data_IF_042528920470
#
_entry.id   IF_042528920470
#
_cell.length_a   1.000
_cell.length_b   1.000
_cell.length_c   1.000
_cell.angle_alpha   90.00
_cell.angle_beta   90.00
_cell.angle_gamma   90.00
#
_symmetry.space_group_name_H-M   'P 1'
#
loop_
_entity.id
_entity.type
_entity.pdbx_description
1 polymer ?
#
# COMPACT_ATOMS: atom_id res chain seq x y z
N UNK A 1 -19.28 8.31 0.68
CA UNK A 1 -18.27 8.82 1.23
C UNK A 1 -16.89 7.18 1.57
N UNK A 2 -17.57 6.42 1.57
CA UNK A 2 -17.01 4.79 1.59
C UNK A 2 -16.18 4.90 0.57
N UNK A 3 -16.09 5.44 -0.70
CA UNK A 3 -15.88 4.87 -1.88
C UNK A 3 -14.38 5.60 -2.15
N UNK A 4 -14.40 7.00 -1.68
CA UNK A 4 -13.23 7.69 -1.15
C UNK A 4 -11.77 7.12 -0.50
N UNK A 5 -12.83 6.27 0.78
CA UNK A 5 -11.65 5.35 1.49
C UNK A 5 -10.40 4.36 1.13
N UNK A 6 -11.04 3.95 -0.62
CA UNK A 6 -10.61 3.00 -1.38
C UNK A 6 -9.16 3.73 -1.77
N UNK A 7 -8.78 4.82 -1.98
CA UNK A 7 -8.02 5.64 -2.40
C UNK A 7 -6.58 5.70 -1.84
N UNK A 8 -7.54 5.73 -0.24
CA UNK A 8 -6.47 5.77 0.91
C UNK A 8 -5.52 4.52 1.31
N UNK A 9 -6.80 3.65 1.08
CA UNK A 9 -5.60 1.85 1.08
C UNK A 9 -4.37 2.22 0.49
N UNK A 10 -4.54 2.63 -1.16
CA UNK A 10 -3.69 2.40 -1.65
C UNK A 10 -2.43 4.02 -1.62
N UNK A 11 -3.02 5.01 -1.56
CA UNK A 11 -2.28 6.11 -1.78
C UNK A 11 -1.33 6.63 -0.23
N UNK A 12 -1.94 5.95 0.87
CA UNK A 12 -1.53 5.75 2.50
C UNK A 12 0.23 5.84 2.31
N UNK A 13 0.37 4.13 1.90
CA UNK A 13 1.79 3.43 1.38
C UNK A 13 2.54 4.06 0.57
N UNK A 14 1.99 4.53 -0.62
CA UNK A 14 2.54 5.17 -1.39
C UNK A 14 3.25 6.62 -0.69
N UNK A 15 2.47 7.55 -0.15
CA UNK A 15 3.00 8.26 0.33
C UNK A 15 4.14 8.29 1.39
N UNK A 16 3.93 7.02 2.10
CA UNK A 16 4.85 6.10 3.27
C UNK A 16 5.94 6.10 2.62
N UNK A 17 6.19 5.80 1.03
CA UNK A 17 6.94 5.40 0.19
C UNK A 17 7.82 6.57 -0.37
N UNK A 18 7.49 7.67 -0.94
CA UNK A 18 7.90 8.96 -0.61
C UNK A 18 8.91 9.82 0.26
N UNK A 19 7.89 9.62 1.74
CA UNK A 19 8.75 9.91 2.77
C UNK A 19 9.91 9.37 3.53
N UNK A 20 9.64 8.02 2.98
CA UNK A 20 11.15 6.83 2.94
C UNK A 20 12.35 7.43 2.66
N UNK A 21 11.70 7.88 1.13
CA UNK A 21 12.60 8.11 0.29
C UNK A 21 13.43 9.77 0.66
N UNK A 22 12.69 10.38 0.81
CA UNK A 22 13.34 11.60 1.58
C UNK A 22 13.92 11.23 2.84
N UNK A 23 13.72 10.83 3.80
CA UNK A 23 14.36 10.18 4.69
C UNK A 23 15.69 9.53 4.37
N UNK A 24 15.72 8.82 3.12
CA UNK A 24 17.06 8.52 2.67
C UNK A 24 18.18 9.71 1.92
N UNK A 25 17.61 10.55 1.16
CA UNK A 25 18.04 11.77 0.63
C UNK A 25 18.67 12.81 1.90
N UNK A 26 17.82 12.93 2.78
CA UNK A 26 18.00 14.38 3.94
C UNK A 26 18.63 12.97 4.93
N UNK A 27 19.57 12.77 5.50
CA UNK A 27 19.81 11.44 6.54
C UNK A 27 18.78 12.14 8.01
N UNK A 28 19.21 13.20 8.31
CA UNK A 28 18.54 14.07 9.67
C UNK A 28 17.12 13.45 9.53
N UNK A 29 16.57 12.97 8.84
CA UNK A 29 15.08 12.98 8.42
C UNK A 29 14.53 11.66 8.60
N UNK A 30 16.05 10.71 8.65
CA UNK A 30 16.10 8.99 8.69
C UNK A 30 14.95 8.71 9.76
N UNK A 31 15.12 8.92 10.78
CA UNK A 31 14.30 7.85 11.66
C UNK A 31 13.03 8.70 11.72
N UNK A 32 12.33 9.66 11.06
CA UNK A 32 10.87 10.48 11.19
C UNK A 32 10.73 9.87 10.27
N UNK A 33 11.22 9.58 9.09
CA UNK A 33 10.52 9.18 7.40
C UNK A 33 10.20 7.58 7.86
N UNK A 34 11.37 6.86 8.56
CA UNK A 34 10.87 5.13 9.15
C UNK A 34 9.36 5.08 9.69
N UNK A 35 9.05 6.16 10.77
CA UNK A 35 7.90 6.36 11.48
C UNK A 35 6.59 6.88 11.01
N UNK A 36 6.98 7.72 9.69
CA UNK A 36 5.67 8.13 9.18
C UNK A 36 5.40 7.08 7.87
N UNK A 37 6.49 6.23 6.87
CA UNK A 37 6.00 5.32 6.68
C UNK A 37 5.63 4.22 7.51
N UNK A 38 6.05 3.64 8.17
CA UNK A 38 4.96 2.72 9.23
C UNK A 38 3.29 3.30 9.75
N UNK A 39 3.49 4.25 10.11
CA UNK A 39 1.98 5.00 10.48
C UNK A 39 1.06 5.46 8.95
N UNK A 40 1.62 5.30 8.01
CA UNK A 40 1.18 5.27 6.41
C UNK A 40 0.21 3.94 6.36
N UNK A 41 1.02 3.23 7.26
CA UNK A 41 0.45 1.26 7.15
C UNK A 41 -1.07 1.36 8.21
N UNK A 42 -0.93 2.06 8.95
CA UNK A 42 -2.04 2.24 10.27
C UNK A 42 -3.38 3.36 9.31
N UNK A 43 -2.80 3.78 8.53
CA UNK A 43 -3.47 4.85 8.25
C UNK A 43 -4.71 3.82 7.00
N UNK A 44 -3.93 2.75 5.91
CA UNK A 44 -4.34 1.92 5.03
C UNK A 44 -5.29 0.70 5.67
N UNK A 45 -5.01 0.56 7.07
CA UNK A 45 -5.36 -0.67 7.58
C UNK A 45 -6.99 -0.01 8.96
N UNK A 46 -6.94 1.56 9.02
CA UNK A 46 -7.98 1.81 9.48
C UNK A 46 -9.11 2.03 8.03
N UNK A 47 -8.27 2.86 6.73
CA UNK A 47 -9.35 2.77 6.13
C UNK A 47 -9.84 1.44 5.41
N UNK A 48 -9.25 0.37 5.43
CA UNK A 48 -10.02 -1.26 5.50
C UNK A 48 -10.82 -1.75 6.60
N UNK A 49 -10.84 -1.06 7.90
CA UNK A 49 -11.12 -1.42 9.04
C UNK A 49 -12.96 -0.74 9.00
N UNK A 50 -13.07 0.32 8.05
CA UNK A 50 -14.11 1.60 7.89
C UNK A 50 -14.54 0.50 6.70
N UNK A 51 -14.07 0.12 5.56
CA UNK A 51 -14.81 -0.70 4.64
C UNK A 51 -14.95 -2.07 5.02
N UNK A 52 -15.10 -2.32 5.96
CA UNK A 52 -15.17 -3.76 6.41
C UNK A 52 -17.11 -4.24 6.97
N UNK A 53 -17.31 -3.27 6.96
CA UNK A 53 -18.96 -3.18 7.27
C UNK A 53 -19.76 -3.66 5.84
N UNK A 54 -19.48 -2.57 4.97
CA UNK A 54 -20.22 -2.60 3.64
C UNK A 54 -19.67 -4.09 3.20
N UNK A 55 -18.26 -4.69 2.98
CA UNK A 55 -17.72 -5.83 2.15
C UNK A 55 -18.55 -6.99 2.93
N UNK A 56 -18.57 -6.92 4.31
CA UNK A 56 -18.83 -8.08 4.92
C UNK A 56 -20.66 -8.35 4.60
N UNK A 57 -21.30 -7.04 4.35
CA UNK A 57 -22.86 -7.12 4.03
C UNK A 57 -22.88 -7.87 2.54
N UNK A 58 -22.07 -8.17 1.46
CA UNK A 58 -21.85 -8.45 0.05
C UNK A 58 -22.06 -7.61 -0.57
N UNK A 59 -21.67 -6.29 -0.73
CA UNK A 59 -21.34 -5.39 -1.52
C UNK A 59 -19.82 -5.41 -2.11
N UNK A 60 -20.08 -4.68 -2.94
CA UNK A 60 -18.65 -4.68 -3.75
C UNK A 60 -18.30 -3.05 -4.23
N UNK A 61 -17.71 -2.54 -3.50
CA UNK A 61 -17.06 -0.98 -3.52
C UNK A 61 -16.64 -0.87 -4.92
N UNK A 62 -16.95 0.50 -5.51
CA UNK A 62 -15.91 0.49 -6.50
C UNK A 62 -15.37 2.11 -6.98
N UNK A 63 -14.53 2.60 -7.57
CA UNK A 63 -13.92 3.93 -7.29
C UNK A 63 -13.48 4.36 -8.31
N UNK A 64 -13.70 4.79 -9.88
CA UNK A 64 -12.79 5.10 -10.55
C UNK A 64 -11.81 6.78 -10.18
N UNK A 65 -10.90 6.46 -10.48
CA UNK A 65 -9.58 7.11 -10.38
C UNK A 65 -9.41 8.42 -11.25
N UNK A 66 -10.07 9.26 -11.60
CA UNK A 66 -10.04 10.70 -12.30
C UNK A 66 -11.26 10.91 -13.08
N UNK A 67 -12.17 10.01 -12.87
CA UNK A 67 -13.02 9.88 -13.54
C UNK A 67 -13.54 10.11 -15.06
N UNK A 68 -12.54 9.11 -15.20
CA UNK A 68 -12.77 8.76 -16.78
C UNK A 68 -13.15 7.45 -16.93
N UNK A 69 -14.08 7.16 -17.92
CA UNK A 69 -14.91 5.88 -17.63
C UNK A 69 -14.35 4.83 -18.42
N UNK A 70 -14.30 3.24 -18.22
CA UNK A 70 -13.74 2.31 -18.51
C UNK A 70 -14.38 1.95 -20.32
N UNK A 71 -12.83 1.63 -20.95
CA UNK A 71 -11.66 1.24 -20.33
C UNK A 71 -10.36 1.47 -20.61
N UNK A 72 -10.68 2.77 -20.71
CA UNK A 72 -9.76 3.88 -20.02
C UNK A 72 -9.02 4.66 -18.80
N UNK A 73 -10.14 4.58 -17.93
CA UNK A 73 -9.46 4.62 -17.11
C UNK A 73 -9.58 3.36 -15.72
N UNK A 74 -8.97 3.90 -15.13
CA UNK A 74 -8.22 2.78 -13.79
C UNK A 74 -9.38 2.84 -12.58
N UNK A 75 -9.91 1.60 -12.34
CA UNK A 75 -11.20 1.46 -11.67
C UNK A 75 -10.30 0.36 -10.59
N UNK A 76 -10.61 1.64 -9.18
CA UNK A 76 -10.42 0.45 -7.61
C UNK A 76 -11.99 -0.02 -7.67
N UNK A 77 -11.30 -1.55 -7.35
CA UNK A 77 -12.67 -2.34 -6.92
C UNK A 77 -12.94 -3.45 -6.01
N UNK A 78 -13.36 -3.47 -4.56
CA UNK A 78 -13.30 -4.02 -3.56
C UNK A 78 -14.39 -4.57 -3.30
N UNK A 79 -13.86 -6.61 -3.25
CA UNK A 79 -14.85 -7.43 -2.90
C UNK A 79 -14.46 -8.05 -1.46
N UNK A 80 -15.17 -9.24 -0.96
CA UNK A 80 -14.87 -9.75 -0.18
C UNK A 80 -13.37 -10.15 0.43
N UNK A 81 -12.74 -10.99 -1.78
CA UNK A 81 -11.69 -11.62 -1.45
C UNK A 81 -10.75 -10.28 -1.35
N UNK A 82 -10.53 -9.59 -2.03
CA UNK A 82 -10.01 -8.43 -2.18
C UNK A 82 -9.58 -7.58 -0.69
N UNK A 83 -11.10 -7.85 0.05
CA UNK A 83 -10.30 -7.19 1.27
C UNK A 83 -9.79 -7.87 2.39
N UNK A 84 -9.95 -9.36 2.29
CA UNK A 84 -9.06 -9.96 3.04
C UNK A 84 -7.63 -10.14 2.24
N UNK A 85 -7.64 -10.01 1.15
CA UNK A 85 -6.19 -9.96 1.17
C UNK A 85 -5.62 -8.81 1.23
N UNK A 86 -6.18 -7.17 1.20
CA UNK A 86 -5.87 -6.59 1.89
C UNK A 86 -5.84 -6.36 3.26
N UNK A 87 -6.67 -6.72 3.63
CA UNK A 87 -6.12 -7.00 5.32
C UNK A 87 -5.25 -7.82 5.65
N UNK A 88 -4.66 -8.98 5.32
CA UNK A 88 -3.39 -9.55 5.48
C UNK A 88 -2.40 -9.48 4.82
N UNK A 89 -2.17 -8.16 3.61
CA UNK A 89 -1.22 -7.75 3.24
C UNK A 89 -0.96 -6.70 4.58
N UNK A 90 -1.96 -6.02 5.02
CA UNK A 90 -1.75 -5.03 6.43
C UNK A 90 -0.89 -5.59 7.65
N UNK A 91 -1.78 -6.71 8.09
CA UNK A 91 -1.16 -7.28 9.18
C UNK A 91 -0.05 -7.31 8.77
N UNK A 92 0.47 -8.02 8.23
CA UNK A 92 1.97 -8.76 7.98
C UNK A 92 2.47 -7.72 7.50
N UNK A 93 2.11 -6.76 6.84
CA UNK A 93 3.16 -5.71 6.53
C UNK A 93 3.61 -4.36 7.68
N UNK A 94 2.77 -4.36 8.58
CA UNK A 94 2.54 -3.65 9.77
C UNK A 94 3.72 -4.42 10.74
N UNK A 95 3.78 -5.94 10.63
CA UNK A 95 4.33 -6.32 11.70
C UNK A 95 5.94 -6.26 11.40
N UNK A 96 6.20 -6.40 9.77
CA UNK A 96 7.68 -6.27 9.40
C UNK A 96 8.09 -4.54 9.27
N UNK A 97 7.00 -3.73 9.84
CA UNK A 97 7.45 -2.49 9.69
C UNK A 97 7.98 -2.31 10.97
N UNK A 98 6.97 -2.86 11.89
CA UNK A 98 7.19 -2.49 13.19
C UNK A 98 8.75 -3.34 13.66
N UNK A 99 9.20 -4.36 13.31
CA UNK A 99 10.24 -5.13 13.67
C UNK A 99 11.42 -4.56 13.24
N UNK A 100 11.58 -3.62 11.89
CA UNK A 100 12.39 -2.95 11.38
C UNK A 100 12.75 -1.58 11.92
N UNK A 101 11.83 -1.02 12.14
CA UNK A 101 11.95 0.24 12.88
C UNK A 101 13.34 0.58 13.99
N UNK A 102 13.16 -0.56 14.77
CA UNK A 102 14.62 -0.29 16.17
C UNK A 102 15.47 -0.86 15.17
N UNK A 103 15.95 -1.33 13.92
CA UNK A 103 17.25 -1.77 13.59
C UNK A 103 17.96 -1.12 12.83
N UNK A 104 18.75 -0.46 12.81
CA UNK A 104 20.00 0.15 12.21
C UNK A 104 20.41 -0.36 10.91
N UNK A 105 19.97 -1.34 10.53
CA UNK A 105 20.10 -2.23 9.27
C UNK A 105 19.69 -1.96 7.97
N UNK A 106 18.00 -1.37 8.79
CA UNK A 106 17.30 -1.01 7.60
C UNK A 106 17.05 0.46 7.68
N UNK A 107 17.46 0.86 6.59
CA UNK A 107 17.39 2.42 6.29
C UNK A 107 16.19 2.89 5.35
N UNK A 108 15.69 4.59 5.33
CA UNK A 108 14.76 5.14 4.67
C UNK A 108 14.56 4.15 3.03
N UNK A 109 15.95 3.49 3.05
CA UNK A 109 15.92 2.95 1.06
C UNK A 109 15.12 1.52 1.54
N UNK A 110 15.50 0.53 2.83
CA UNK A 110 14.62 -0.40 2.69
C UNK A 110 12.95 -0.18 3.11
N UNK A 111 12.24 0.90 3.86
CA UNK A 111 11.28 1.34 3.57
C UNK A 111 10.59 2.01 2.90
N UNK A 112 11.75 2.29 1.49
CA UNK A 112 11.14 2.44 0.32
C UNK A 112 11.02 1.43 -0.43
N UNK A 113 11.35 0.59 -0.48
CA UNK A 113 10.97 -0.88 -1.12
C UNK A 113 9.39 -1.13 -0.54
N UNK A 114 9.70 -1.49 0.97
CA UNK A 114 9.06 -2.26 1.69
C UNK A 114 7.44 -2.02 1.23
N UNK A 115 7.32 -0.48 1.15
CA UNK A 115 6.07 0.29 1.05
C UNK A 115 5.80 0.33 -0.56
N UNK A 116 6.53 0.59 -1.48
CA UNK A 116 6.49 0.07 -3.10
C UNK A 116 5.21 -1.21 -2.99
N UNK A 117 6.48 -2.34 -2.55
CA UNK A 117 5.98 -3.46 -2.74
C UNK A 117 4.56 -3.81 -2.12
N UNK A 118 4.03 -3.21 -0.90
CA UNK A 118 2.74 -3.14 0.00
C UNK A 118 1.85 -2.68 -0.48
N UNK A 119 2.28 -1.33 -1.87
CA UNK A 119 1.28 -0.50 -2.24
C UNK A 119 0.87 -1.52 -3.73
N UNK A 120 2.04 -2.28 -4.41
CA UNK A 120 1.65 -3.41 -5.73
C UNK A 120 0.35 -4.00 -4.87
N UNK A 121 0.76 -4.78 -4.15
CA UNK A 121 0.20 -5.84 -3.19
C UNK A 121 -1.45 -5.15 -2.87
N UNK A 122 -1.37 -4.13 -2.31
CA UNK A 122 -2.97 -3.78 -2.39
C UNK A 122 -3.36 -3.41 -3.86
N UNK A 123 -2.86 -2.66 -4.80
CA UNK A 123 -3.33 -2.69 -6.14
C UNK A 123 -3.34 -4.24 -7.00
N UNK A 124 -2.65 -5.21 -6.48
CA UNK A 124 -3.37 -6.21 -7.16
C UNK A 124 -4.37 -6.77 -6.52
N UNK A 125 -5.05 -6.44 -4.94
CA UNK A 125 -5.73 -6.73 -4.63
C UNK A 125 -7.16 -5.59 -4.72
N UNK A 126 -6.77 -4.51 -5.49
CA UNK A 126 -8.11 -3.85 -5.50
C UNK A 126 -8.50 -2.97 -6.97
N UNK A 127 -7.74 -4.01 -8.31
CA UNK A 127 -7.81 -3.61 -9.28
C UNK A 127 -8.97 -4.20 -10.04
N UNK A 128 -9.45 -3.16 -10.62
CA UNK A 128 -10.82 -3.91 -11.38
C UNK A 128 -10.39 -3.90 -12.89
N UNK A 129 -9.08 -4.02 -13.48
CA UNK A 129 -8.64 -3.97 -14.53
C UNK A 129 -7.39 -4.60 -14.99
N UNK A 130 -6.97 -5.22 -15.99
CA UNK A 130 -5.85 -6.30 -16.09
C UNK A 130 -4.58 -5.61 -16.28
N UNK A 131 -4.67 -4.42 -16.93
CA UNK A 131 -3.41 -3.09 -17.25
C UNK A 131 -2.75 -2.75 -15.67
N UNK A 132 -3.83 -2.35 -14.65
CA UNK A 132 -3.33 -2.08 -13.67
C UNK A 132 -2.23 -3.14 -13.13
N UNK A 133 -3.66 -4.41 -13.28
CA UNK A 133 -2.63 -5.73 -12.09
C UNK A 133 -1.52 -5.93 -12.87
N UNK A 134 -1.18 -5.71 -14.15
CA UNK A 134 0.46 -5.92 -14.60
C UNK A 134 1.21 -4.92 -13.97
N UNK A 135 0.79 -3.70 -13.81
CA UNK A 135 1.35 -2.87 -13.79
C UNK A 135 2.04 -3.19 -12.08
N UNK A 136 1.10 -3.55 -11.28
CA UNK A 136 1.06 -3.79 -9.96
C UNK A 136 2.22 -5.13 -9.70
N UNK A 137 2.33 -5.64 -10.66
CA UNK A 137 2.98 -6.99 -10.68
C UNK A 137 4.32 -6.33 -10.77
N UNK A 138 4.45 -5.54 -11.66
CA UNK A 138 5.92 -5.18 -11.70
C UNK A 138 6.47 -4.06 -10.92
N UNK A 139 5.85 -3.41 -9.90
CA UNK A 139 6.14 -3.09 -8.96
C UNK A 139 6.48 -3.87 -8.02
N UNK A 140 5.73 -5.00 -7.47
CA UNK A 140 6.16 -5.92 -6.39
C UNK A 140 7.29 -6.86 -6.59
N UNK A 141 7.57 -7.51 -8.28
CA UNK A 141 8.91 -7.79 -8.55
C UNK A 141 9.73 -7.31 -8.66
N UNK A 142 10.18 -6.00 -8.61
CA UNK A 142 11.04 -4.62 -8.74
C UNK A 142 11.66 -4.74 -7.24
N UNK A 143 10.62 -4.26 -6.21
CA UNK A 143 10.42 -4.14 -4.83
C UNK A 143 10.93 -5.64 -4.39
N UNK A 144 10.70 -6.80 -4.49
CA UNK A 144 10.97 -8.14 -4.13
C UNK A 144 12.31 -8.18 -4.18
N UNK A 145 12.79 -8.19 -5.66
CA UNK A 145 14.43 -8.05 -5.72
C UNK A 145 15.32 -7.35 -4.83
N UNK A 146 14.86 -6.48 -5.23
CA UNK A 146 15.87 -4.84 -4.10
C UNK A 146 15.69 -5.75 -2.58
N UNK A 147 14.38 -6.04 -2.18
CA UNK A 147 14.40 -6.74 -0.76
C UNK A 147 14.85 -7.64 -0.51
N UNK A 148 15.42 -8.88 -1.18
CA UNK A 148 15.67 -9.82 -0.79
C UNK A 148 17.09 -9.89 -0.86
N UNK A 149 17.97 -8.86 -2.30
CA UNK A 149 19.16 -8.28 -2.04
C UNK A 149 19.93 -7.40 -0.58
N UNK A 150 18.91 -7.12 0.50
CA UNK A 150 19.09 -6.39 1.21
C UNK A 150 19.76 -6.78 2.12
N UNK A 151 21.33 -6.40 1.93
CA UNK A 151 22.69 -6.57 3.75
C UNK A 151 22.56 -5.60 4.36
#
# INVERSE_FOLDING_TARGET
>A
MTEGLLVWVLAAPLAGAAAALAGKLFRSLEPWAKIVSTASLAVSGVALALLAAPVMNGEVLSYQLGSWPEPVGIALVLDGIGWVSAALTTVIAMAVAVFSLGRKKYTGGFFFFLMMLISGMYGVALTGDLFTMFVCFEIIAVSVYVLIAWE
#
